data_IF_255265462345
#
_entry.id   IF_255265462345
#
_cell.length_a   1.000
_cell.length_b   1.000
_cell.length_c   1.000
_cell.angle_alpha   90.00
_cell.angle_beta   90.00
_cell.angle_gamma   90.00
#
_symmetry.space_group_name_H-M   'P 1'
#
loop_
_entity.id
_entity.type
_entity.pdbx_description
1 polymer ?
#
# COMPACT_ATOMS: atom_id res chain seq x y z
N UNK A 1 -13.29 29.04 -48.12
CA UNK A 1 -14.02 27.59 -48.31
C UNK A 1 -12.86 26.20 -47.40
N UNK A 2 -13.42 26.06 -46.02
CA UNK A 2 -12.99 25.31 -45.50
C UNK A 2 -13.24 23.97 -45.58
N UNK A 3 -12.74 22.61 -45.74
CA UNK A 3 -13.48 21.40 -45.71
C UNK A 3 -13.25 21.01 -44.11
N UNK A 4 -14.53 20.45 -43.96
CA UNK A 4 -14.30 19.79 -42.57
C UNK A 4 -13.95 17.80 -43.03
N UNK A 5 -13.46 17.90 -41.86
CA UNK A 5 -12.68 16.12 -41.74
C UNK A 5 -13.96 15.54 -40.78
N UNK A 6 -14.42 14.41 -41.65
CA UNK A 6 -15.15 13.31 -40.54
C UNK A 6 -14.36 12.72 -39.85
N UNK A 7 -14.70 12.69 -38.34
CA UNK A 7 -13.68 11.84 -37.75
C UNK A 7 -14.69 10.43 -37.25
N UNK A 8 -14.29 9.74 -38.09
CA UNK A 8 -14.71 8.17 -37.82
C UNK A 8 -14.39 7.55 -36.02
N UNK A 9 -15.10 7.29 -35.00
CA UNK A 9 -14.56 6.68 -33.96
C UNK A 9 -14.71 5.00 -33.82
N UNK A 10 -13.60 4.67 -33.48
CA UNK A 10 -13.27 2.89 -33.58
C UNK A 10 -14.52 2.37 -32.75
N UNK A 11 -14.85 1.31 -33.61
CA UNK A 11 -15.92 0.22 -32.97
C UNK A 11 -15.24 -1.10 -32.55
N UNK A 12 -15.26 -1.32 -31.20
CA UNK A 12 -14.78 -2.17 -30.65
C UNK A 12 -15.45 -3.34 -30.92
N UNK A 13 -15.62 -4.81 -31.45
CA UNK A 13 -15.73 -5.62 -31.75
C UNK A 13 -15.74 -6.77 -30.36
N UNK A 14 -16.72 -7.28 -29.66
CA UNK A 14 -16.95 -8.13 -28.69
C UNK A 14 -16.88 -9.39 -29.14
N UNK A 15 -15.78 -9.97 -28.97
CA UNK A 15 -15.41 -11.31 -29.30
C UNK A 15 -16.28 -12.68 -27.96
N UNK A 16 -17.37 -12.52 -28.22
CA UNK A 16 -18.14 -13.76 -27.49
C UNK A 16 -17.43 -15.18 -28.05
N UNK A 17 -16.10 -15.54 -27.06
CA UNK A 17 -16.52 -17.09 -27.03
C UNK A 17 -17.31 -18.19 -26.75
N UNK A 18 -18.00 -18.53 -27.52
CA UNK A 18 -19.43 -19.59 -26.59
C UNK A 18 -18.05 -21.02 -26.66
N UNK A 19 -18.15 -21.49 -25.86
CA UNK A 19 -17.22 -22.91 -25.48
C UNK A 19 -18.21 -23.92 -25.49
N UNK A 20 -18.04 -25.00 -26.48
CA UNK A 20 -18.90 -26.25 -26.55
C UNK A 20 -19.10 -27.10 -25.32
N UNK A 21 -20.21 -27.18 -24.79
CA UNK A 21 -20.87 -28.80 -24.20
C UNK A 21 -20.38 -29.83 -24.50
N UNK A 22 -19.70 -30.50 -24.84
CA UNK A 22 -19.95 -31.94 -25.36
C UNK A 22 -18.72 -32.92 -24.38
N UNK A 23 -19.23 -33.71 -23.34
CA UNK A 23 -18.97 -35.15 -23.20
C UNK A 23 -17.61 -35.14 -22.23
N UNK A 24 -17.75 -35.62 -21.64
CA UNK A 24 -16.66 -36.05 -20.73
C UNK A 24 -17.73 -37.00 -20.11
N UNK A 25 -17.87 -38.67 -20.61
CA UNK A 25 -18.45 -39.36 -19.59
C UNK A 25 -17.23 -40.92 -19.49
N UNK A 26 -17.54 -41.23 -18.31
CA UNK A 26 -17.10 -42.55 -17.72
C UNK A 26 -15.78 -43.04 -17.90
N UNK A 27 -15.09 -43.43 -16.95
CA UNK A 27 -14.18 -44.45 -16.68
C UNK A 27 -13.81 -44.84 -15.58
N UNK A 28 -14.53 -46.43 -15.18
CA UNK A 28 -14.93 -46.65 -13.85
C UNK A 28 -13.60 -47.02 -13.19
N UNK A 29 -13.40 -46.74 -11.58
CA UNK A 29 -13.05 -48.03 -11.10
C UNK A 29 -11.69 -48.41 -11.19
N UNK A 30 -10.51 -47.80 -9.97
CA UNK A 30 -9.34 -49.02 -9.00
C UNK A 30 -8.72 -48.06 -8.31
N UNK A 31 -8.88 -48.21 -7.05
CA UNK A 31 -8.52 -47.55 -5.96
C UNK A 31 -8.69 -46.58 -4.47
N UNK A 32 -9.76 -47.26 -3.96
CA UNK A 32 -9.96 -46.53 -2.36
C UNK A 32 -8.82 -47.04 -1.50
N UNK A 33 -8.04 -45.80 -1.78
CA UNK A 33 -6.93 -45.30 -0.48
C UNK A 33 -7.47 -44.40 0.43
N UNK A 34 -7.25 -44.52 1.93
CA UNK A 34 -7.97 -43.18 2.61
C UNK A 34 -7.09 -42.22 2.24
N UNK A 35 -8.04 -41.61 1.63
CA UNK A 35 -7.06 -39.60 1.20
C UNK A 35 -7.08 -38.94 2.55
N UNK A 36 -6.12 -39.13 3.12
CA UNK A 36 -5.98 -38.02 3.94
C UNK A 36 -6.52 -36.81 4.04
N UNK A 37 -8.34 -36.35 4.23
CA UNK A 37 -8.24 -35.19 4.18
C UNK A 37 -7.15 -34.07 4.64
N UNK A 38 -6.57 -33.54 3.72
CA UNK A 38 -6.10 -32.37 4.17
C UNK A 38 -7.29 -31.33 4.81
N UNK A 39 -7.02 -31.05 5.57
CA UNK A 39 -8.15 -29.83 6.12
C UNK A 39 -8.05 -28.70 5.21
N UNK A 40 -8.59 -28.08 4.43
CA UNK A 40 -8.54 -26.85 3.96
C UNK A 40 -8.48 -25.63 5.47
N UNK A 41 -7.14 -25.33 5.08
CA UNK A 41 -7.35 -24.53 5.84
C UNK A 41 -8.11 -23.36 5.84
N UNK A 42 -9.54 -23.06 5.94
CA UNK A 42 -10.22 -22.00 6.50
C UNK A 42 -9.21 -20.83 6.56
N UNK A 43 -8.67 -20.16 5.91
CA UNK A 43 -8.49 -18.79 5.85
C UNK A 43 -9.46 -17.81 6.51
N UNK A 44 -8.68 -17.41 7.83
CA UNK A 44 -9.22 -16.53 9.15
C UNK A 44 -10.38 -15.42 8.02
N UNK A 45 -11.63 -15.64 8.09
CA UNK A 45 -12.51 -14.50 7.42
C UNK A 45 -12.12 -13.20 7.91
N UNK A 46 -11.57 -12.40 7.09
CA UNK A 46 -11.27 -11.26 7.83
C UNK A 46 -12.06 -10.57 8.75
N UNK A 47 -11.68 -10.19 9.97
CA UNK A 47 -12.79 -9.81 10.90
C UNK A 47 -13.48 -8.95 10.79
N UNK A 48 -14.83 -8.20 11.17
CA UNK A 48 -15.89 -7.59 10.90
C UNK A 48 -15.14 -5.83 11.15
N UNK A 49 -14.44 -5.40 10.69
CA UNK A 49 -13.87 -3.95 10.22
C UNK A 49 -14.62 -3.11 9.59
N UNK A 50 -14.55 -1.59 10.17
CA UNK A 50 -14.72 -0.82 8.51
C UNK A 50 -14.13 -0.42 7.57
N UNK A 51 -15.29 0.26 6.39
CA UNK A 51 -13.59 0.84 5.34
C UNK A 51 -14.18 2.13 5.45
N UNK A 52 -13.43 2.78 4.97
CA UNK A 52 -13.92 4.05 4.52
C UNK A 52 -12.96 4.30 3.52
N UNK A 53 -13.16 5.15 2.80
CA UNK A 53 -13.04 5.51 0.80
C UNK A 53 -11.96 6.39 1.14
N UNK A 54 -10.26 6.89 0.41
CA UNK A 54 -9.75 7.62 0.66
C UNK A 54 -9.35 7.99 -0.66
N UNK A 55 -10.18 9.04 -1.15
CA UNK A 55 -9.94 9.43 -2.88
C UNK A 55 -9.17 11.04 -2.75
N UNK A 56 -8.14 10.88 -3.81
CA UNK A 56 -6.61 12.22 -3.91
C UNK A 56 -6.38 12.74 -2.94
N UNK A 57 -6.72 14.12 -2.60
CA UNK A 57 -6.31 14.71 -0.93
C UNK A 57 -6.37 14.28 -0.10
N UNK A 58 -7.97 13.60 0.54
CA UNK A 58 -8.41 12.41 1.57
C UNK A 58 -7.25 12.15 2.24
N UNK A 59 -6.36 11.34 1.66
CA UNK A 59 -5.20 10.12 1.95
C UNK A 59 -4.67 11.25 2.96
N UNK A 60 -4.32 11.89 2.29
CA UNK A 60 -3.16 12.83 3.24
C UNK A 60 -3.65 13.55 4.65
N UNK A 61 -4.59 13.87 4.32
CA UNK A 61 -5.39 14.08 5.93
C UNK A 61 -5.72 13.43 6.88
N UNK A 62 -6.10 12.06 6.39
CA UNK A 62 -6.53 11.23 7.13
C UNK A 62 -5.50 10.74 7.67
N UNK A 63 -4.22 10.75 6.88
CA UNK A 63 -3.05 9.56 7.25
C UNK A 63 -2.53 10.49 8.54
N UNK A 64 -2.38 12.57 8.28
CA UNK A 64 -1.71 12.96 9.49
C UNK A 64 -3.26 12.79 10.71
N UNK A 65 -4.26 12.86 10.66
CA UNK A 65 -4.99 12.94 11.67
C UNK A 65 -4.57 11.22 12.72
N UNK A 66 -4.94 10.36 11.56
CA UNK A 66 -4.38 8.69 12.19
C UNK A 66 -2.79 8.92 13.05
N UNK A 67 -1.76 9.61 12.36
CA UNK A 67 -0.28 9.78 13.11
C UNK A 67 -0.69 10.19 14.16
N UNK A 68 -1.29 11.82 14.14
CA UNK A 68 -1.51 12.48 15.44
C UNK A 68 -2.23 11.78 16.58
N UNK A 69 -3.42 10.95 16.16
CA UNK A 69 -4.03 10.59 17.39
C UNK A 69 -3.58 9.17 17.83
N UNK A 70 -1.88 8.70 17.12
CA UNK A 70 -1.38 7.27 17.53
C UNK A 70 -1.13 7.31 18.76
N UNK A 71 -1.36 5.81 19.48
CA UNK A 71 -0.93 6.23 21.22
C UNK A 71 0.17 5.19 21.40
N UNK A 72 0.63 4.46 20.29
CA UNK A 72 1.69 2.92 20.97
C UNK A 72 2.37 3.11 19.73
N UNK A 73 2.08 3.28 18.55
CA UNK A 73 2.56 2.17 17.18
C UNK A 73 2.48 2.78 15.84
N UNK A 74 3.22 3.31 15.44
CA UNK A 74 2.89 3.38 13.89
C UNK A 74 4.18 2.48 13.17
N UNK A 75 3.75 1.79 12.05
CA UNK A 75 4.21 1.37 11.08
C UNK A 75 4.15 1.70 9.21
N UNK A 76 4.74 2.35 9.11
CA UNK A 76 4.87 3.03 7.34
C UNK A 76 5.92 2.00 6.64
N UNK A 77 5.32 1.31 5.54
CA UNK A 77 6.16 1.21 4.85
C UNK A 77 5.70 1.60 3.11
N UNK A 78 6.65 2.66 2.21
CA UNK A 78 6.77 3.60 1.50
C UNK A 78 7.65 3.27 0.33
N UNK A 79 7.19 3.11 -0.75
CA UNK A 79 7.81 3.03 -2.06
C UNK A 79 8.49 4.20 -1.90
N UNK A 80 7.88 5.90 -2.62
CA UNK A 80 8.23 6.56 -2.17
C UNK A 80 7.76 7.98 -0.96
N UNK A 81 9.11 8.43 -0.23
CA UNK A 81 8.67 9.27 0.29
C UNK A 81 9.41 10.54 0.45
N UNK A 82 8.94 11.07 -0.20
CA UNK A 82 9.75 12.70 -0.98
C UNK A 82 9.34 13.98 -0.18
N UNK A 83 9.80 14.87 0.40
CA UNK A 83 9.84 15.73 1.25
C UNK A 83 10.75 16.93 0.34
N UNK A 84 10.23 18.17 1.23
CA UNK A 84 10.99 18.99 0.70
C UNK A 84 10.98 19.92 1.55
N UNK A 85 11.88 21.26 1.75
CA UNK A 85 11.99 22.04 2.97
C UNK A 85 11.12 23.26 2.13
N UNK A 86 9.93 23.20 1.53
CA UNK A 86 9.05 23.92 0.75
C UNK A 86 8.34 24.11 2.10
N UNK A 87 7.51 25.21 2.51
CA UNK A 87 6.33 25.11 3.94
C UNK A 87 5.21 25.05 3.59
N UNK A 88 4.99 24.83 1.87
CA UNK A 88 3.24 23.92 1.98
C UNK A 88 3.64 22.17 1.17
N UNK A 89 4.71 21.72 1.73
CA UNK A 89 5.16 20.77 1.46
C UNK A 89 4.34 19.46 2.38
N UNK A 90 3.33 19.05 1.62
CA UNK A 90 2.65 17.64 2.74
C UNK A 90 3.02 17.30 2.95
N UNK A 91 4.14 16.02 2.10
CA UNK A 91 4.56 15.01 2.95
C UNK A 91 5.95 15.67 3.77
N UNK A 92 6.44 16.49 3.66
CA UNK A 92 7.49 16.99 5.35
C UNK A 92 6.67 17.48 5.88
N UNK A 93 4.95 17.66 6.00
CA UNK A 93 3.96 17.50 6.85
C UNK A 93 4.15 16.48 7.98
N UNK A 94 3.85 15.35 6.75
CA UNK A 94 3.62 14.16 7.37
C UNK A 94 4.95 13.50 8.32
N UNK A 95 5.60 13.92 7.55
CA UNK A 95 7.83 13.84 8.46
C UNK A 95 7.59 14.58 9.45
N UNK A 96 6.97 15.72 9.67
CA UNK A 96 7.24 16.25 10.93
C UNK A 96 5.80 15.91 11.83
N UNK A 97 4.56 15.44 11.36
CA UNK A 97 3.75 14.36 12.42
C UNK A 97 4.33 13.30 13.41
N UNK A 98 4.74 12.36 11.97
CA UNK A 98 5.59 11.22 12.42
C UNK A 98 6.82 11.59 13.38
N UNK A 99 7.66 12.68 13.54
CA UNK A 99 8.82 12.67 14.66
C UNK A 99 8.20 13.20 15.97
N UNK A 100 6.84 13.93 15.46
CA UNK A 100 6.12 14.61 16.73
C UNK A 100 5.60 13.44 17.17
N UNK A 101 5.36 11.97 16.77
CA UNK A 101 4.47 11.17 17.39
C UNK A 101 5.92 10.52 18.09
N UNK A 102 6.69 10.14 17.33
CA UNK A 102 7.61 9.54 18.34
C UNK A 102 8.41 10.47 20.01
N UNK A 103 8.11 11.67 19.50
CA UNK A 103 8.65 12.54 20.77
C UNK A 103 7.57 12.18 21.61
N UNK A 104 6.29 12.20 21.53
CA UNK A 104 5.32 11.32 22.29
C UNK A 104 6.02 10.39 23.32
N UNK A 105 6.31 9.66 22.65
CA UNK A 105 6.97 7.97 23.15
C UNK A 105 6.09 7.28 22.52
N UNK A 106 5.35 7.10 21.19
CA UNK A 106 4.63 6.41 20.61
C UNK A 106 5.90 5.31 19.33
N UNK A 107 5.99 4.16 19.52
CA UNK A 107 6.76 3.98 18.43
C UNK A 107 7.02 3.92 17.41
N UNK A 108 7.88 4.53 16.46
CA UNK A 108 7.73 4.74 14.91
C UNK A 108 8.76 4.24 14.48
N UNK A 109 7.81 3.00 13.36
CA UNK A 109 8.49 2.65 12.17
C UNK A 109 8.38 2.79 10.75
N UNK A 110 9.66 3.10 10.30
CA UNK A 110 9.24 3.42 8.75
C UNK A 110 10.19 2.83 7.85
N UNK A 111 9.89 1.62 6.95
CA UNK A 111 10.32 1.28 5.87
C UNK A 111 10.57 2.03 4.29
N UNK A 112 11.90 2.22 3.80
CA UNK A 112 11.47 2.78 2.33
C UNK A 112 11.86 1.80 1.65
N UNK A 113 11.87 1.98 0.39
CA UNK A 113 11.92 1.30 -0.85
C UNK A 113 13.36 1.83 -0.90
N UNK A 114 14.55 0.68 -1.34
CA UNK A 114 15.56 1.03 -2.14
C UNK A 114 16.04 0.66 -3.27
N UNK A 115 16.25 0.56 -4.39
CA UNK A 115 16.53 0.44 -5.64
C UNK A 115 17.78 0.54 -6.43
N UNK A 116 18.10 -0.48 -6.54
CA UNK A 116 19.52 -1.04 -7.34
C UNK A 116 19.72 -0.33 -9.18
N UNK A 117 18.39 0.46 -9.42
CA UNK A 117 18.13 0.92 -10.69
C UNK A 117 17.90 2.16 -10.87
N UNK A 118 17.27 2.98 -9.85
CA UNK A 118 16.16 3.95 -9.72
C UNK A 118 17.49 4.50 -8.50
N UNK A 119 18.40 5.81 -9.18
CA UNK A 119 19.44 6.58 -7.82
C UNK A 119 18.30 7.79 -7.63
N UNK A 120 17.38 8.08 -8.56
CA UNK A 120 16.99 9.37 -7.94
C UNK A 120 15.50 9.30 -6.96
N UNK A 121 15.06 7.94 -7.04
CA UNK A 121 14.13 7.50 -5.76
C UNK A 121 15.16 7.44 -4.08
N UNK A 122 16.37 6.40 -4.51
CA UNK A 122 17.44 6.41 -3.55
C UNK A 122 17.71 7.51 -2.80
N UNK A 123 17.76 9.12 -3.61
CA UNK A 123 18.01 9.94 -3.04
C UNK A 123 17.26 10.68 -2.30
N UNK A 124 15.77 10.29 -2.91
CA UNK A 124 14.56 11.05 -2.26
C UNK A 124 14.36 10.58 -0.82
N UNK A 125 14.33 9.24 -0.79
CA UNK A 125 13.96 8.02 0.06
C UNK A 125 15.13 8.41 1.38
N UNK A 126 16.64 8.28 0.82
CA UNK A 126 17.38 8.75 1.93
C UNK A 126 17.62 10.46 2.28
N UNK A 127 17.47 11.16 1.97
CA UNK A 127 17.21 12.48 2.01
C UNK A 127 15.75 12.97 3.23
N UNK A 128 15.05 12.01 2.88
CA UNK A 128 13.31 11.74 4.08
C UNK A 128 13.94 10.63 5.71
N UNK A 129 15.11 9.55 5.20
CA UNK A 129 15.07 9.03 5.92
C UNK A 129 16.00 9.36 7.16
N UNK A 130 17.12 10.70 6.67
CA UNK A 130 17.87 11.17 7.70
C UNK A 130 17.30 12.39 8.14
N UNK A 131 15.77 13.02 8.15
CA UNK A 131 15.69 13.93 8.58
C UNK A 131 14.43 13.05 9.56
N UNK A 132 14.05 11.83 9.01
CA UNK A 132 13.37 11.20 10.46
C UNK A 132 14.31 10.82 11.37
N UNK A 133 15.18 10.03 11.11
CA UNK A 133 16.23 9.31 12.12
C UNK A 133 16.72 10.36 12.26
N UNK A 134 17.00 11.36 12.39
CA UNK A 134 17.53 12.69 13.03
C UNK A 134 16.29 13.14 14.31
N UNK A 135 14.85 12.46 14.18
CA UNK A 135 13.73 12.86 14.76
C UNK A 135 13.69 11.98 15.94
N UNK A 136 14.55 10.90 15.71
CA UNK A 136 14.65 9.64 16.56
C UNK A 136 13.82 8.79 16.12
N UNK A 137 13.20 8.75 14.62
CA UNK A 137 12.14 7.82 14.33
C UNK A 137 13.17 6.19 13.46
N UNK A 138 12.61 5.35 13.97
CA UNK A 138 13.36 3.99 13.35
C UNK A 138 13.18 4.22 11.77
N UNK A 139 13.59 4.24 10.56
CA UNK A 139 13.97 4.17 9.51
C UNK A 139 14.59 3.19 8.98
N UNK A 140 14.52 2.02 8.18
CA UNK A 140 14.72 1.12 7.72
C UNK A 140 14.49 0.99 6.18
N UNK A 141 15.42 0.06 5.28
CA UNK A 141 15.70 0.31 3.52
C UNK A 141 15.05 -1.27 3.50
N UNK A 142 14.33 -1.45 2.57
CA UNK A 142 14.05 -2.63 2.21
C UNK A 142 15.22 -3.51 1.33
N UNK A 143 14.84 -4.61 0.99
CA UNK A 143 15.59 -5.38 0.25
C UNK A 143 15.53 -5.32 -1.10
N UNK A 144 16.75 -5.03 -2.05
CA UNK A 144 16.94 -4.73 -3.90
C UNK A 144 16.65 -5.65 -4.26
N UNK A 145 16.57 -6.35 -3.69
CA UNK A 145 16.54 -8.31 -4.68
C UNK A 145 15.43 -8.22 -5.22
N UNK A 146 13.76 -7.08 -4.59
CA UNK A 146 12.79 -7.08 -5.26
C UNK A 146 12.93 -5.86 -4.90
N UNK A 147 11.86 -5.03 -6.15
CA UNK A 147 11.01 -3.88 -5.44
C UNK A 147 9.81 -4.11 -4.95
N UNK A 148 9.85 -3.23 -3.56
CA UNK A 148 8.75 -3.07 -2.45
C UNK A 148 7.65 -1.73 -3.04
N UNK A 149 6.67 -2.00 -4.26
CA UNK A 149 5.85 -0.95 -4.68
C UNK A 149 4.59 -1.19 -3.19
N UNK A 150 5.02 -0.99 -2.17
CA UNK A 150 3.82 -0.73 -1.27
C UNK A 150 3.54 1.23 -0.89
N UNK A 151 2.17 1.13 -0.27
CA UNK A 151 2.15 2.01 0.50
C UNK A 151 0.85 2.08 1.09
N UNK A 152 1.39 1.14 2.29
CA UNK A 152 1.45 0.69 3.67
C UNK A 152 1.45 1.45 5.02
N UNK A 153 0.37 1.85 5.76
CA UNK A 153 0.33 2.30 6.94
C UNK A 153 -0.29 1.56 7.97
N UNK A 154 0.41 0.87 9.13
CA UNK A 154 -0.43 0.77 10.42
C UNK A 154 -0.57 1.19 11.71
N UNK A 155 -1.09 2.09 12.24
CA UNK A 155 -1.56 2.73 13.32
C UNK A 155 -2.28 1.57 14.18
N UNK A 156 -1.47 2.17 15.93
CA UNK A 156 -1.77 1.21 16.75
C UNK A 156 -2.43 -0.39 16.14
N UNK A 157 -1.61 -0.74 15.52
CA UNK A 157 -1.57 -2.20 14.99
C UNK A 157 -3.45 -2.68 15.09
N UNK A 158 -4.34 -1.63 14.17
CA UNK A 158 -5.68 -1.33 14.13
C UNK A 158 -6.16 -0.90 12.89
N UNK A 159 -5.48 0.21 12.38
CA UNK A 159 -5.93 0.42 11.91
C UNK A 159 -5.17 0.69 10.73
N UNK A 160 -5.31 0.49 9.26
CA UNK A 160 -4.92 0.10 8.05
C UNK A 160 -5.22 1.00 7.10
N UNK A 161 -4.26 1.91 6.76
CA UNK A 161 -4.17 2.76 5.30
C UNK A 161 -3.60 1.52 4.46
N UNK A 162 -4.17 1.48 3.59
CA UNK A 162 -3.68 0.67 2.23
C UNK A 162 -4.06 1.61 0.61
N UNK A 163 -3.16 1.53 -0.19
CA UNK A 163 -3.72 1.95 -1.84
C UNK A 163 -2.46 2.59 -2.70
N UNK A 164 -2.56 3.39 -3.49
CA UNK A 164 -1.86 3.76 -4.34
C UNK A 164 -0.88 4.92 -3.99
N UNK A 165 -1.62 5.95 -3.01
CA UNK A 165 -0.75 6.95 -2.84
C UNK A 165 1.01 6.42 -2.44
N UNK A 166 1.69 7.58 -2.92
CA UNK A 166 3.28 7.81 -2.64
C UNK A 166 3.26 9.04 -1.33
N UNK A 167 4.05 8.89 -0.62
CA UNK A 167 4.21 10.05 -0.08
C UNK A 167 5.19 11.49 -0.80
N UNK A 168 4.10 12.07 -2.09
CA UNK A 168 4.73 13.02 -2.69
C UNK A 168 4.27 14.11 -2.77
N UNK A 169 4.52 15.24 -3.04
CA UNK A 169 3.18 17.18 -3.51
C UNK A 169 2.41 16.25 -4.55
N UNK A 170 3.07 15.83 -5.38
CA UNK A 170 2.17 15.26 -6.51
C UNK A 170 0.89 14.17 -6.21
N UNK A 171 1.64 13.13 -5.45
CA UNK A 171 0.30 12.22 -4.80
C UNK A 171 -0.76 12.68 -3.97
N UNK A 172 -0.52 13.38 -2.93
CA UNK A 172 -1.13 14.09 -1.90
C UNK A 172 -2.15 15.55 -2.75
N UNK A 173 -1.43 15.52 -3.38
CA UNK A 173 -2.51 17.03 -4.05
C UNK A 173 -2.58 17.00 -5.54
N UNK A 174 -2.08 15.91 -6.71
CA UNK A 174 -2.29 16.68 -8.02
C UNK A 174 -2.77 15.22 -8.79
N UNK A 175 -2.20 14.15 -8.14
CA UNK A 175 -2.68 13.12 -8.89
C UNK A 175 -4.19 12.74 -8.52
N UNK A 176 -4.31 11.94 -9.66
CA UNK A 176 -5.84 11.06 -9.21
C UNK A 176 -5.25 9.74 -8.66
N UNK A 177 -5.83 9.58 -6.93
CA UNK A 177 -5.11 8.16 -6.57
C UNK A 177 -6.53 7.74 -5.36
N UNK A 178 -6.46 6.68 -5.31
CA UNK A 178 -7.53 6.06 -4.01
C UNK A 178 -6.54 5.15 -3.22
N UNK A 179 -7.08 5.43 -2.13
CA UNK A 179 -6.97 4.64 -0.75
C UNK A 179 -7.90 3.99 0.17
N UNK A 180 -7.88 2.96 1.00
CA UNK A 180 -8.52 2.94 2.19
C UNK A 180 -7.91 2.98 3.17
N UNK A 181 -9.17 3.31 4.23
CA UNK A 181 -8.75 3.50 5.64
C UNK A 181 -9.67 2.21 6.05
N UNK A 182 -8.70 1.30 6.80
CA UNK A 182 -9.32 -0.10 7.37
C UNK A 182 -9.46 0.10 8.89
N UNK A 183 -10.04 -0.25 9.94
CA UNK A 183 -10.50 -0.65 11.24
C UNK A 183 -10.54 -1.95 11.13
N UNK A 184 -9.42 -2.57 11.24
CA UNK A 184 -9.17 -4.50 11.57
C UNK A 184 -8.05 -4.76 12.14
N UNK A 185 -7.79 -4.65 13.22
CA UNK A 185 -6.54 -5.55 14.22
C UNK A 185 -6.47 -7.09 13.52
N UNK A 186 -7.11 -7.72 12.95
CA UNK A 186 -6.78 -8.69 12.41
C UNK A 186 -5.79 -8.72 11.06
N UNK A 187 -6.33 -7.88 9.99
CA UNK A 187 -5.63 -7.66 8.91
C UNK A 187 -4.74 -6.38 9.69
N UNK A 188 -4.47 -5.70 10.25
CA UNK A 188 -3.45 -5.06 11.01
C UNK A 188 -2.19 -5.79 11.14
N UNK A 189 -2.55 -7.34 11.82
CA UNK A 189 -1.46 -7.88 11.70
C UNK A 189 -0.90 -8.63 10.56
N UNK A 190 -2.16 -8.77 9.61
CA UNK A 190 -1.38 -9.80 8.31
C UNK A 190 -0.45 -8.79 7.58
N UNK A 191 -0.89 -7.91 7.88
CA UNK A 191 0.39 -6.14 6.84
C UNK A 191 1.69 -6.39 7.66
N UNK A 192 1.45 -6.24 8.93
CA UNK A 192 2.59 -6.13 10.21
C UNK A 192 3.57 -7.60 9.53
N UNK A 193 2.75 -8.37 9.36
CA UNK A 193 3.55 -9.67 9.16
C UNK A 193 3.99 -9.75 7.35
N UNK A 194 3.50 -8.99 6.73
CA UNK A 194 4.18 -8.85 5.53
C UNK A 194 5.07 -7.81 5.23
N UNK A 195 4.85 -6.61 6.26
CA UNK A 195 6.54 -5.72 5.79
C UNK A 195 7.66 -6.41 6.42
N UNK A 196 7.51 -7.21 7.43
CA UNK A 196 8.24 -8.14 7.56
C UNK A 196 9.89 -8.87 6.74
N UNK A 197 8.28 -9.03 5.61
CA UNK A 197 8.98 -9.78 4.50
C UNK A 197 10.19 -9.10 3.63
N UNK A 198 9.45 -7.66 3.59
CA UNK A 198 10.48 -6.52 3.03
C UNK A 198 11.83 -6.01 3.21
N UNK A 199 12.10 -6.85 4.54
CA UNK A 199 13.53 -6.42 4.94
C UNK A 199 14.63 -7.21 4.80
N UNK A 200 15.60 -6.91 4.43
CA UNK A 200 16.81 -7.98 4.12
C UNK A 200 17.15 -9.09 4.27
#
# INVERSE_FOLDING_TARGET
MAQLIPLTLPQWRVVSRAIPLAAILLCCLLGAGPAAARSKTETPSPGSGTVQTLPDATYGDTLAKQIQAASQRIDLAMFLFKTSPSGNNRPAGLARDLIAARQRGVAVRVILEYSNYDPKLNRANQETAEALRKGGVTVLFDSPKRTSHAKLAVIDRRYCLVGSHNLTQSALSHNHEFSLLLDNPALAEEILAYMETLLP
#
